data_IF_807372842806
#
_entry.id   IF_807372842806
#
_cell.length_a   1.000
_cell.length_b   1.000
_cell.length_c   1.000
_cell.angle_alpha   90.00
_cell.angle_beta   90.00
_cell.angle_gamma   90.00
#
_symmetry.space_group_name_H-M   'P 1'
#
loop_
_entity.id
_entity.type
_entity.pdbx_description
1 polymer ?
#
# COMPACT_ATOMS: atom_id res chain seq x y z
N UNK A 1 -38.31 11.90 19.03
CA UNK A 1 -36.93 11.13 19.54
C UNK A 1 -37.17 11.25 17.84
N UNK A 2 -36.65 12.44 16.98
CA UNK A 2 -36.79 12.38 15.85
C UNK A 2 -34.15 12.38 15.56
N UNK A 3 -33.95 11.42 15.10
CA UNK A 3 -32.96 11.39 14.63
C UNK A 3 -32.49 11.77 12.85
N UNK A 4 -31.82 12.89 12.79
CA UNK A 4 -31.60 13.84 11.71
C UNK A 4 -30.29 13.18 11.47
N UNK A 5 -29.41 12.45 11.54
CA UNK A 5 -27.97 12.07 11.72
C UNK A 5 -27.71 10.95 10.60
N UNK A 6 -29.02 10.07 10.67
CA UNK A 6 -28.50 9.42 9.02
C UNK A 6 -28.45 10.20 7.58
N UNK A 7 -29.14 10.76 7.07
CA UNK A 7 -28.58 11.23 5.72
C UNK A 7 -27.38 12.10 5.60
N UNK A 8 -26.97 12.84 6.73
CA UNK A 8 -25.88 13.47 7.12
C UNK A 8 -24.62 12.64 6.82
N UNK A 9 -24.71 11.54 7.55
CA UNK A 9 -23.63 10.16 7.11
C UNK A 9 -23.45 9.70 6.09
N UNK A 10 -24.48 9.15 5.61
CA UNK A 10 -24.20 8.71 4.11
C UNK A 10 -24.10 9.41 3.23
N UNK A 11 -24.34 10.75 3.01
CA UNK A 11 -24.04 11.83 2.35
C UNK A 11 -22.44 12.35 2.45
N UNK A 12 -21.73 11.79 3.64
CA UNK A 12 -20.19 11.97 4.16
C UNK A 12 -19.94 10.69 3.29
N UNK A 13 -20.19 9.69 3.39
CA UNK A 13 -19.48 8.38 2.97
C UNK A 13 -19.35 8.62 1.52
N UNK A 14 -20.82 8.88 0.48
CA UNK A 14 -20.72 9.00 -0.64
C UNK A 14 -19.40 10.12 -0.93
N UNK A 15 -19.35 10.95 -0.87
CA UNK A 15 -18.24 11.81 -1.19
C UNK A 15 -16.90 11.67 -0.88
N UNK A 16 -16.60 10.78 0.19
CA UNK A 16 -15.39 10.15 0.33
C UNK A 16 -15.24 8.92 -0.68
N UNK A 17 -16.00 8.26 -0.79
CA UNK A 17 -15.94 7.03 -2.13
C UNK A 17 -15.77 7.73 -3.38
N UNK A 18 -16.60 8.89 -4.17
CA UNK A 18 -15.78 9.48 -4.80
C UNK A 18 -14.63 9.95 -5.02
N UNK A 19 -14.06 10.46 -3.85
CA UNK A 19 -12.76 11.40 -4.11
C UNK A 19 -11.71 10.07 -4.03
N UNK A 20 -12.14 8.81 -2.48
CA UNK A 20 -11.22 7.52 -3.33
C UNK A 20 -11.38 7.46 -4.91
N UNK A 21 -12.04 6.56 -5.72
CA UNK A 21 -12.39 6.45 -7.02
C UNK A 21 -11.21 7.59 -8.09
N UNK A 22 -11.63 8.76 -7.56
CA UNK A 22 -10.78 9.73 -8.09
C UNK A 22 -9.09 10.12 -7.96
N UNK A 23 -8.70 9.47 -6.90
CA UNK A 23 -7.64 9.61 -6.40
C UNK A 23 -6.96 8.41 -7.51
N UNK A 24 -7.77 7.11 -7.35
CA UNK A 24 -7.55 6.09 -7.91
C UNK A 24 -6.87 6.12 -9.84
N UNK A 25 -8.04 6.76 -9.92
CA UNK A 25 -8.05 7.23 -11.73
C UNK A 25 -7.14 8.19 -12.21
N UNK A 26 -6.53 9.13 -10.94
CA UNK A 26 -4.98 10.13 -10.87
C UNK A 26 -3.99 9.06 -11.13
N UNK A 27 -4.26 7.77 -10.68
CA UNK A 27 -2.95 6.53 -10.72
C UNK A 27 -2.57 6.38 -9.20
N UNK A 28 -3.36 6.78 -8.17
CA UNK A 28 -2.97 6.57 -6.64
C UNK A 28 -3.07 5.01 -6.72
N UNK A 29 -2.56 4.15 -5.81
CA UNK A 29 -2.51 3.17 -5.20
C UNK A 29 -3.52 3.15 -4.44
N UNK A 30 -4.34 1.93 -4.01
CA UNK A 30 -4.74 1.18 -3.34
C UNK A 30 -4.32 1.55 -1.82
N UNK A 31 -2.90 1.63 -1.59
CA UNK A 31 -2.10 1.79 -0.29
C UNK A 31 -2.37 3.29 0.13
N UNK A 32 -1.89 3.92 -0.80
CA UNK A 32 -1.68 5.64 -0.71
C UNK A 32 -3.29 6.07 -0.62
N UNK A 33 -4.16 5.17 -1.03
CA UNK A 33 -5.74 5.39 -0.97
C UNK A 33 -6.15 5.24 0.63
N UNK A 34 -5.79 4.23 0.70
CA UNK A 34 -5.86 3.17 1.77
C UNK A 34 -5.18 4.23 3.59
N UNK A 35 -4.26 4.80 3.29
CA UNK A 35 -3.47 5.63 4.20
C UNK A 35 -4.05 6.56 4.07
N UNK A 36 -4.36 7.61 3.37
CA UNK A 36 -5.09 9.42 2.76
C UNK A 36 -6.51 9.09 3.64
N UNK A 37 -7.37 7.77 3.64
CA UNK A 37 -8.71 7.90 3.73
C UNK A 37 -8.92 7.02 5.56
N UNK A 38 -7.10 6.96 5.62
CA UNK A 38 -7.49 6.00 7.16
C UNK A 38 -8.52 4.58 7.52
N UNK A 39 -8.26 4.19 6.16
CA UNK A 39 -8.56 2.63 5.53
C UNK A 39 -8.26 1.84 5.82
N UNK A 40 -8.52 0.24 6.08
CA UNK A 40 -8.22 -0.96 6.09
C UNK A 40 -8.09 -1.22 3.95
N UNK A 41 -6.72 -1.72 3.58
CA UNK A 41 -6.62 -1.97 2.31
C UNK A 41 -7.56 -2.98 1.96
N UNK A 42 -7.90 -3.88 2.53
CA UNK A 42 -8.82 -4.92 1.97
C UNK A 42 -10.26 -4.13 2.11
N UNK A 43 -10.67 -3.09 3.12
CA UNK A 43 -11.93 -2.94 2.65
C UNK A 43 -11.86 -1.16 1.81
N UNK A 44 -10.58 -0.84 1.12
CA UNK A 44 -10.47 0.39 0.13
C UNK A 44 -10.47 -0.04 -1.17
N UNK A 45 -10.20 -1.69 -1.31
CA UNK A 45 -9.88 -2.39 -2.52
C UNK A 45 -11.52 -2.48 -2.94
N UNK A 46 -12.27 -3.04 -2.14
CA UNK A 46 -13.49 -3.38 -1.69
C UNK A 46 -14.88 -2.20 -2.13
N UNK A 47 -14.18 -0.90 -1.63
CA UNK A 47 -14.84 0.86 -1.81
C UNK A 47 -14.87 0.89 -3.15
N UNK A 48 -13.64 0.85 -3.62
CA UNK A 48 -12.89 0.84 -5.17
C UNK A 48 -13.84 0.44 -6.37
N UNK A 49 -13.90 -1.24 -5.76
CA UNK A 49 -14.53 -1.92 -6.99
C UNK A 49 -15.99 -1.46 -6.96
N UNK A 50 -16.97 -1.44 -5.86
CA UNK A 50 -18.03 -1.23 -5.85
C UNK A 50 -18.49 0.17 -6.14
N UNK A 51 -17.79 1.52 -6.42
CA UNK A 51 -17.99 2.46 -6.91
C UNK A 51 -17.46 2.49 -8.14
N UNK A 52 -16.83 1.59 -9.26
CA UNK A 52 -17.01 1.62 -10.56
C UNK A 52 -15.36 1.56 -10.97
N UNK A 53 -14.51 1.50 -9.47
CA UNK A 53 -12.79 1.66 -10.49
C UNK A 53 -12.51 -0.11 -10.56
N UNK A 54 -12.11 0.01 -12.01
CA UNK A 54 -11.43 -1.41 -12.54
C UNK A 54 -10.20 -1.61 -11.56
N UNK A 55 -10.67 -2.24 -10.62
CA UNK A 55 -8.95 -3.10 -9.81
C UNK A 55 -8.89 -4.25 -10.15
N UNK A 56 -7.46 -5.06 -10.33
CA UNK A 56 -7.53 -6.54 -11.02
C UNK A 56 -8.13 -7.06 -10.28
N UNK A 57 -8.71 -8.34 -10.54
CA UNK A 57 -9.37 -9.53 -9.76
C UNK A 57 -8.76 -10.40 -8.76
N UNK A 58 -7.23 -10.43 -8.72
CA UNK A 58 -6.43 -11.05 -8.29
C UNK A 58 -6.05 -10.26 -6.97
N UNK A 59 -6.26 -10.42 -5.62
CA UNK A 59 -5.64 -10.58 -4.59
C UNK A 59 -4.39 -10.51 -4.19
N UNK A 60 -3.51 -10.48 -5.53
CA UNK A 60 -2.03 -10.43 -5.57
C UNK A 60 -1.46 -9.55 -6.22
N UNK A 61 -2.09 -8.41 -6.60
CA UNK A 61 -1.97 -7.34 -7.17
C UNK A 61 -2.19 -5.98 -6.29
N UNK A 62 -2.30 -6.16 -5.07
CA UNK A 62 -2.22 -4.91 -4.06
C UNK A 62 -0.56 -4.02 -4.75
N UNK A 63 -0.06 -3.32 -5.31
CA UNK A 63 1.10 -2.66 -5.57
C UNK A 63 1.30 -2.12 -4.28
N UNK A 64 1.58 -2.33 -3.11
CA UNK A 64 1.83 -1.92 -2.38
C UNK A 64 3.17 -0.91 -2.92
N UNK A 65 3.26 0.10 -2.78
CA UNK A 65 4.25 0.55 -3.53
C UNK A 65 5.24 0.61 -2.33
N UNK A 66 6.48 -0.10 -2.40
CA UNK A 66 7.60 -0.41 -1.69
C UNK A 66 8.29 1.12 -1.92
N UNK A 67 8.52 1.78 -1.43
CA UNK A 67 9.43 3.20 -1.47
C UNK A 67 10.82 2.74 -1.47
N UNK A 68 11.07 2.97 -2.44
CA UNK A 68 12.40 2.21 -2.81
C UNK A 68 13.52 2.87 -1.88
N UNK A 69 13.61 4.10 -2.19
CA UNK A 69 14.75 5.15 -1.42
C UNK A 69 14.75 5.11 0.14
N UNK A 70 13.14 4.47 0.63
CA UNK A 70 13.01 4.34 1.80
C UNK A 70 13.60 2.76 2.33
N UNK A 71 13.05 1.86 1.74
CA UNK A 71 13.87 0.62 1.56
C UNK A 71 15.53 -0.06 1.41
N UNK A 72 16.16 1.19 0.54
CA UNK A 72 17.64 1.48 0.75
C UNK A 72 18.36 2.13 1.28
N UNK A 73 17.37 3.47 2.10
CA UNK A 73 17.99 3.70 3.34
C UNK A 73 18.30 2.88 4.38
N UNK A 74 17.39 2.27 4.61
CA UNK A 74 17.33 1.35 5.88
C UNK A 74 18.05 0.60 5.68
N UNK A 75 18.39 -0.38 4.56
CA UNK A 75 19.43 -1.29 3.65
C UNK A 75 20.56 -0.79 4.27
N UNK A 76 21.26 0.69 3.85
CA UNK A 76 22.00 0.96 3.66
C UNK A 76 22.62 1.17 5.56
N UNK A 77 21.62 1.40 6.51
CA UNK A 77 21.78 1.81 7.76
C UNK A 77 21.81 0.33 8.47
N UNK A 78 22.12 -0.29 7.78
CA UNK A 78 22.05 -1.92 8.61
C UNK A 78 20.89 -2.73 8.57
N UNK A 79 19.56 -2.36 8.10
CA UNK A 79 18.14 -3.15 8.21
C UNK A 79 18.81 -4.64 7.28
N UNK A 80 18.32 -5.76 8.03
CA UNK A 80 18.38 -7.08 6.86
C UNK A 80 17.49 -6.91 6.26
N UNK A 81 17.44 -7.29 4.70
CA UNK A 81 16.50 -7.94 3.76
C UNK A 81 15.73 -8.47 4.29
N UNK A 82 15.35 -9.02 5.40
CA UNK A 82 14.74 -9.69 6.17
C UNK A 82 13.62 -8.89 7.44
N UNK A 83 14.80 -8.22 7.57
CA UNK A 83 13.79 -7.07 8.69
C UNK A 83 13.08 -6.35 7.28
N UNK A 84 13.14 -6.09 6.42
CA UNK A 84 12.41 -5.20 5.33
C UNK A 84 11.64 -6.12 5.08
N UNK A 85 11.70 -7.00 4.54
CA UNK A 85 10.70 -8.13 4.30
C UNK A 85 9.29 -7.71 5.22
N UNK A 86 9.79 -7.90 6.38
CA UNK A 86 8.84 -8.44 7.10
C UNK A 86 8.04 -6.35 7.85
N UNK A 87 9.05 -5.83 7.84
CA UNK A 87 8.60 -4.49 8.16
C UNK A 87 7.75 -3.69 6.72
N UNK A 88 7.44 -3.95 5.72
CA UNK A 88 7.23 -3.96 4.59
C UNK A 88 5.70 -4.84 3.99
N UNK A 89 5.68 -6.02 5.15
CA UNK A 89 4.89 -6.86 4.79
C UNK A 89 5.07 -7.65 3.31
N UNK A 90 6.29 -7.19 2.91
CA UNK A 90 6.45 -8.67 1.10
C UNK A 90 7.06 -9.21 1.22
N UNK A 91 7.12 -9.91 0.30
CA UNK A 91 8.49 -11.34 0.40
C UNK A 91 9.72 -10.70 0.14
N UNK A 92 10.65 -11.30 0.75
CA UNK A 92 12.13 -11.44 0.59
C UNK A 92 12.96 -10.98 -0.72
N UNK A 93 12.17 -12.21 -1.44
CA UNK A 93 12.39 -11.93 -3.17
C UNK A 93 12.25 -10.61 -3.60
N UNK A 94 11.10 -9.98 -3.74
CA UNK A 94 10.72 -8.58 -3.69
C UNK A 94 11.47 -7.43 -3.37
N UNK A 95 12.15 -7.51 -2.05
CA UNK A 95 13.07 -6.66 -1.54
C UNK A 95 14.12 -6.70 -2.17
N UNK A 96 15.01 -8.18 -2.42
CA UNK A 96 15.91 -7.85 -3.04
C UNK A 96 16.29 -8.53 -3.94
N UNK A 97 15.07 -8.34 -5.32
CA UNK A 97 14.65 -7.40 -6.27
C UNK A 97 14.65 -6.38 -6.53
N UNK A 98 14.34 -5.69 -5.75
CA UNK A 98 14.26 -4.23 -5.78
C UNK A 98 15.58 -3.36 -5.64
N UNK A 99 16.47 -4.31 -4.68
CA UNK A 99 17.84 -3.89 -4.31
C UNK A 99 19.16 -3.87 -5.14
N UNK A 100 18.46 -5.16 -6.20
CA UNK A 100 19.16 -5.59 -7.39
C UNK A 100 19.24 -4.56 -8.41
N UNK A 101 17.97 -3.97 -8.61
CA UNK A 101 17.01 -3.03 -10.05
C UNK A 101 17.94 -1.68 -9.33
N UNK A 102 17.72 -1.30 -8.32
CA UNK A 102 18.66 -0.25 -7.72
C UNK A 102 20.14 -0.06 -7.90
N UNK A 103 20.75 -1.45 -7.96
CA UNK A 103 21.81 -1.34 -8.30
C UNK A 103 23.28 -1.06 -6.98
N UNK A 104 22.10 -1.41 -5.26
CA UNK A 104 22.52 -1.54 -3.96
C UNK A 104 23.03 -2.81 -4.02
N UNK A 105 24.92 -2.75 -3.93
CA UNK A 105 25.91 -3.58 -3.37
C UNK A 105 25.13 -4.37 -2.10
N UNK A 106 25.17 -5.91 -2.27
CA UNK A 106 24.80 -6.83 -1.54
C UNK A 106 25.68 -7.14 -0.39
N UNK A 107 25.69 -6.98 0.72
CA UNK A 107 26.27 -7.02 1.86
C UNK A 107 26.28 -8.80 1.83
N UNK A 108 28.15 -9.15 1.74
CA UNK A 108 28.00 -11.08 1.37
C UNK A 108 27.20 -11.40 2.89
N UNK A 109 26.16 -12.11 2.67
CA UNK A 109 25.32 -12.74 3.70
C UNK A 109 26.56 -13.42 4.62
N UNK A 110 26.16 -12.88 6.09
CA UNK A 110 27.11 -13.08 7.23
C UNK A 110 26.90 -14.45 7.46
N UNK A 111 27.99 -15.33 7.18
CA UNK A 111 27.89 -16.51 7.54
C UNK A 111 27.84 -16.79 8.99
N UNK A 112 27.00 -17.77 9.40
CA UNK A 112 27.24 -18.42 10.58
C UNK A 112 27.92 -18.52 11.38
N UNK A 113 28.54 -18.05 11.89
CA UNK A 113 29.34 -18.21 13.58
C UNK A 113 28.21 -18.82 14.31
#
# INVERSE_FOLDING_TARGET
MDTPEKPARDAVRRERNRRMVRDWENGATVTQIARRYHLSLSWTGVLLRKNGADLPKTGRGIKRELDADEVIADYLDGATVRALADAHDVSYGKIYRLLQQHRVPMRPRGGKQ
#
